data_IF_955640091695
#
_entry.id   IF_955640091695
#
_cell.length_a   1.000
_cell.length_b   1.000
_cell.length_c   1.000
_cell.angle_alpha   90.00
_cell.angle_beta   90.00
_cell.angle_gamma   90.00
#
_symmetry.space_group_name_H-M   'P 1'
#
loop_
_entity.id
_entity.type
_entity.pdbx_description
1 polymer ?
#
# COMPACT_ATOMS: atom_id res chain seq x y z
N UNK A 1 17.42 -6.51 -28.20
CA UNK A 1 16.21 -7.48 -27.75
C UNK A 1 15.60 -7.76 -26.57
N UNK A 2 14.25 -7.87 -26.60
CA UNK A 2 13.39 -7.35 -25.62
C UNK A 2 13.71 -8.49 -24.69
N UNK A 3 14.34 -8.27 -23.57
CA UNK A 3 14.05 -9.52 -22.74
C UNK A 3 12.65 -10.24 -21.85
N UNK A 4 12.20 -11.40 -22.13
CA UNK A 4 10.99 -11.69 -21.61
C UNK A 4 11.30 -12.63 -20.37
N UNK A 5 10.15 -12.06 -19.93
CA UNK A 5 10.44 -13.11 -18.39
C UNK A 5 9.51 -14.17 -18.56
N UNK A 6 9.55 -15.64 -17.65
CA UNK A 6 8.44 -16.68 -17.43
C UNK A 6 7.63 -16.14 -16.02
N UNK A 7 6.36 -16.20 -16.11
CA UNK A 7 5.86 -15.77 -14.83
C UNK A 7 4.71 -17.25 -14.89
N UNK A 8 4.41 -17.45 -14.05
CA UNK A 8 3.42 -18.78 -13.25
C UNK A 8 2.43 -17.96 -12.59
N UNK A 9 1.45 -17.66 -13.39
CA UNK A 9 -0.06 -17.11 -13.13
C UNK A 9 -0.70 -18.15 -12.43
N UNK A 10 -1.06 -18.45 -11.24
CA UNK A 10 -1.90 -19.01 -10.42
C UNK A 10 -3.39 -18.30 -9.91
N UNK A 11 -4.83 -18.63 -10.92
CA UNK A 11 -5.65 -18.41 -10.88
C UNK A 11 -6.49 -19.52 -9.53
N UNK A 12 -6.34 -19.12 -8.32
CA UNK A 12 -7.48 -19.69 -7.00
C UNK A 12 -8.73 -19.20 -7.11
N UNK A 13 -9.82 -20.18 -7.01
CA UNK A 13 -11.33 -19.95 -7.93
C UNK A 13 -12.23 -20.98 -6.88
N UNK A 14 -13.21 -20.46 -6.58
CA UNK A 14 -14.18 -20.95 -5.68
C UNK A 14 -15.68 -21.37 -6.31
N UNK A 15 -16.08 -22.72 -6.32
CA UNK A 15 -16.95 -23.06 -6.96
C UNK A 15 -18.38 -22.81 -5.83
N UNK A 16 -19.32 -22.43 -6.29
CA UNK A 16 -20.81 -22.78 -5.77
C UNK A 16 -21.24 -23.77 -4.34
N UNK A 17 -20.09 -24.82 -4.66
CA UNK A 17 -20.19 -25.69 -3.33
C UNK A 17 -19.02 -25.61 -3.00
N UNK A 18 -18.22 -24.76 -2.40
CA UNK A 18 -16.93 -24.49 -1.62
C UNK A 18 -15.82 -25.37 -1.93
N UNK A 19 -15.71 -26.03 -2.88
CA UNK A 19 -14.49 -26.21 -3.93
C UNK A 19 -13.83 -25.45 -4.28
N UNK A 20 -12.67 -25.05 -3.61
CA UNK A 20 -11.45 -24.65 -3.78
C UNK A 20 -10.58 -25.12 -5.15
N UNK A 21 -10.25 -24.70 -6.18
CA UNK A 21 -10.07 -25.12 -7.74
C UNK A 21 -8.82 -24.10 -8.03
N UNK A 22 -7.57 -24.90 -8.73
CA UNK A 22 -6.63 -23.87 -8.82
C UNK A 22 -5.98 -24.16 -10.55
N UNK A 23 -5.99 -23.21 -11.33
CA UNK A 23 -5.54 -23.32 -12.76
C UNK A 23 -4.31 -22.38 -12.63
N UNK A 24 -3.38 -23.09 -13.39
CA UNK A 24 -1.92 -22.47 -13.30
C UNK A 24 -1.52 -22.67 -14.84
N UNK A 25 -0.91 -21.33 -15.12
CA UNK A 25 -0.78 -21.16 -16.73
C UNK A 25 0.65 -20.40 -16.46
N UNK A 26 1.77 -20.45 -17.40
CA UNK A 26 2.65 -20.11 -17.73
C UNK A 26 2.54 -18.81 -18.93
N UNK A 27 3.18 -17.06 -18.64
CA UNK A 27 3.33 -16.64 -19.88
C UNK A 27 4.82 -15.37 -19.82
N UNK A 28 4.75 -14.96 -20.61
CA UNK A 28 5.96 -14.60 -21.17
C UNK A 28 6.00 -13.12 -21.60
N UNK A 29 6.25 -12.94 -20.53
CA UNK A 29 6.11 -11.03 -20.35
C UNK A 29 7.52 -10.08 -20.84
N UNK A 30 7.23 -9.06 -20.83
CA UNK A 30 8.56 -7.86 -21.25
C UNK A 30 7.85 -7.12 -20.29
N UNK A 31 8.93 -6.39 -19.90
CA UNK A 31 8.95 -5.37 -18.69
C UNK A 31 7.62 -4.66 -18.56
N UNK A 32 7.07 -4.18 -19.56
CA UNK A 32 6.26 -2.99 -20.17
C UNK A 32 5.35 -3.87 -19.77
N UNK A 33 4.52 -5.27 -20.04
CA UNK A 33 3.59 -5.61 -20.31
C UNK A 33 2.41 -5.55 -18.99
N UNK A 34 1.27 -5.74 -18.89
CA UNK A 34 0.32 -5.64 -17.81
C UNK A 34 0.01 -6.62 -17.42
N UNK A 35 0.63 -6.37 -15.97
CA UNK A 35 0.05 -7.51 -15.13
C UNK A 35 -1.49 -8.15 -15.11
N UNK A 36 -2.30 -7.13 -15.08
CA UNK A 36 -3.82 -6.86 -14.98
C UNK A 36 -4.16 -7.97 -16.27
N UNK A 37 -3.80 -7.65 -17.58
CA UNK A 37 -4.43 -8.05 -18.86
C UNK A 37 -3.77 -9.32 -18.72
N UNK A 38 -2.79 -9.67 -18.70
CA UNK A 38 -2.22 -11.14 -18.42
C UNK A 38 -3.02 -12.21 -17.72
N UNK A 39 -3.16 -11.81 -16.24
CA UNK A 39 -4.03 -11.87 -15.14
C UNK A 39 -5.67 -12.47 -15.79
N UNK A 40 -6.49 -11.56 -16.17
CA UNK A 40 -7.26 -11.35 -17.03
C UNK A 40 -7.46 -12.76 -18.17
N UNK A 41 -6.86 -12.92 -18.68
CA UNK A 41 -6.36 -13.65 -20.00
C UNK A 41 -6.42 -15.36 -18.92
N UNK A 42 -5.78 -15.65 -18.25
CA UNK A 42 -5.18 -16.55 -17.58
C UNK A 42 -6.58 -17.21 -16.81
N UNK A 43 -7.83 -15.94 -16.25
CA UNK A 43 -8.99 -16.34 -15.96
C UNK A 43 -10.16 -17.00 -16.56
N UNK A 44 -10.19 -16.22 -17.86
CA UNK A 44 -10.40 -16.45 -19.35
C UNK A 44 -10.19 -17.83 -19.48
N UNK A 45 -9.23 -17.99 -20.06
CA UNK A 45 -8.70 -19.25 -20.00
C UNK A 45 -9.02 -20.52 -18.99
N UNK A 46 -8.71 -20.69 -18.16
CA UNK A 46 -9.63 -21.41 -16.93
C UNK A 46 -10.95 -21.04 -16.91
N UNK A 47 -11.86 -20.18 -16.92
CA UNK A 47 -13.26 -20.14 -17.52
C UNK A 47 -13.47 -21.28 -18.72
N UNK A 48 -13.12 -21.33 -19.85
CA UNK A 48 -13.06 -21.73 -21.20
C UNK A 48 -12.66 -23.35 -20.69
N UNK A 49 -11.94 -23.63 -19.73
CA UNK A 49 -11.29 -25.10 -19.93
C UNK A 49 -11.84 -25.07 -18.79
N UNK A 50 -13.32 -24.91 -18.04
CA UNK A 50 -14.39 -25.52 -17.27
C UNK A 50 -14.43 -25.24 -15.95
N UNK A 51 -13.26 -24.17 -15.35
CA UNK A 51 -13.02 -23.58 -14.48
C UNK A 51 -14.49 -22.89 -13.78
N UNK A 52 -14.98 -23.47 -12.61
CA UNK A 52 -16.31 -23.28 -12.01
C UNK A 52 -16.30 -21.97 -10.85
N UNK A 53 -16.66 -21.14 -11.64
CA UNK A 53 -16.73 -19.54 -10.86
C UNK A 53 -17.76 -19.07 -10.61
N UNK A 54 -17.87 -18.25 -9.83
CA UNK A 54 -19.22 -17.24 -9.99
C UNK A 54 -19.54 -16.39 -11.05
N UNK A 55 -18.62 -16.16 -11.34
CA UNK A 55 -18.66 -15.21 -12.90
C UNK A 55 -18.00 -15.99 -13.97
N UNK A 56 -19.18 -15.96 -15.43
CA UNK A 56 -18.72 -16.51 -16.65
C UNK A 56 -18.13 -15.22 -17.23
N UNK A 57 -18.35 -13.85 -17.21
CA UNK A 57 -18.17 -13.23 -17.71
C UNK A 57 -17.01 -12.15 -17.62
N UNK A 58 -15.84 -12.33 -17.27
CA UNK A 58 -14.54 -11.57 -16.94
C UNK A 58 -13.54 -10.94 -18.15
N UNK A 59 -14.10 -9.59 -17.68
CA UNK A 59 -13.41 -8.70 -18.51
C UNK A 59 -12.15 -7.58 -17.96
N UNK A 60 -11.76 -6.46 -18.55
CA UNK A 60 -10.68 -5.72 -17.52
C UNK A 60 -11.30 -4.96 -17.07
N UNK A 61 -12.69 -4.90 -16.61
CA UNK A 61 -13.22 -3.94 -15.55
C UNK A 61 -13.54 -4.91 -14.43
N UNK A 62 -13.65 -6.35 -14.82
CA UNK A 62 -13.44 -7.35 -13.47
C UNK A 62 -12.95 -6.93 -12.40
N UNK A 63 -13.29 -6.64 -10.80
CA UNK A 63 -12.31 -6.83 -9.79
C UNK A 63 -11.36 -8.08 -9.51
N UNK A 64 -10.08 -8.05 -9.92
CA UNK A 64 -9.50 -9.13 -9.44
C UNK A 64 -8.40 -8.81 -8.39
N UNK A 65 -8.15 -9.81 -7.92
CA UNK A 65 -7.23 -9.76 -6.60
C UNK A 65 -5.76 -10.31 -7.50
N UNK A 66 -4.69 -9.55 -7.03
CA UNK A 66 -3.37 -9.59 -7.43
C UNK A 66 -2.18 -9.94 -6.27
N UNK A 67 -1.44 -10.93 -6.26
CA UNK A 67 -0.77 -11.07 -5.03
C UNK A 67 0.84 -11.58 -5.51
N UNK A 68 1.65 -11.68 -4.86
CA UNK A 68 2.66 -12.41 -5.34
C UNK A 68 3.06 -13.42 -3.86
N UNK A 69 3.42 -14.69 -4.65
CA UNK A 69 4.02 -16.05 -3.38
C UNK A 69 5.28 -15.36 -2.68
N UNK A 70 4.80 -15.37 -1.31
CA UNK A 70 5.78 -15.40 -0.22
C UNK A 70 5.63 -15.95 0.75
N UNK A 71 6.12 -16.39 1.82
CA UNK A 71 5.77 -17.17 3.15
C UNK A 71 4.18 -17.34 3.58
N UNK A 72 4.42 -15.96 3.77
CA UNK A 72 2.68 -15.08 4.31
C UNK A 72 1.91 -15.41 3.49
N UNK A 73 2.23 -15.75 1.90
CA UNK A 73 0.81 -15.78 1.08
C UNK A 73 1.49 -16.51 -0.10
N UNK A 74 0.69 -17.96 0.01
CA UNK A 74 0.91 -18.59 -1.33
C UNK A 74 -0.40 -19.47 -1.57
N UNK A 75 -1.51 -18.84 -1.64
CA UNK A 75 -2.74 -18.90 -1.92
C UNK A 75 -3.97 -17.56 -1.84
N UNK A 76 -4.69 -17.57 -3.17
CA UNK A 76 -5.77 -16.33 -2.75
C UNK A 76 -6.28 -15.90 -1.25
N UNK A 77 -6.90 -16.62 -0.71
CA UNK A 77 -7.37 -16.98 0.50
C UNK A 77 -6.37 -16.28 2.00
N UNK A 78 -4.99 -16.78 1.59
CA UNK A 78 -4.19 -16.12 2.87
C UNK A 78 -3.23 -14.43 1.87
N UNK A 79 -3.65 -14.37 1.03
CA UNK A 79 -3.29 -13.13 0.60
C UNK A 79 -4.45 -11.88 0.78
N UNK A 80 -5.41 -12.30 0.51
CA UNK A 80 -6.49 -11.87 1.23
C UNK A 80 -6.67 -11.03 2.56
N UNK A 81 -6.34 -12.55 3.74
CA UNK A 81 -6.08 -12.43 5.20
C UNK A 81 -4.79 -11.11 5.37
N UNK A 82 -4.06 -11.28 4.65
CA UNK A 82 -2.29 -10.54 4.71
C UNK A 82 -2.30 -9.55 4.48
N UNK A 83 -3.05 -9.63 3.09
CA UNK A 83 -2.99 -8.45 2.04
C UNK A 83 -3.86 -7.17 1.69
N UNK A 84 -5.17 -7.92 2.34
CA UNK A 84 -6.37 -7.39 1.82
C UNK A 84 -6.54 -7.96 0.27
N UNK A 85 -6.72 -6.68 -0.27
CA UNK A 85 -7.43 -7.00 -1.86
C UNK A 85 -5.83 -7.21 -3.15
N UNK A 86 -4.56 -7.22 -2.28
CA UNK A 86 -4.15 -7.09 -3.20
C UNK A 86 -2.81 -6.41 -3.01
N UNK A 87 -1.60 -6.26 -4.43
CA UNK A 87 -0.53 -5.51 -3.88
C UNK A 87 -1.10 -3.95 -3.87
N UNK A 88 -0.61 -3.49 -2.62
CA UNK A 88 -0.61 -1.89 -1.80
C UNK A 88 -0.32 -0.83 -2.53
N UNK A 89 1.14 -1.35 -3.21
CA UNK A 89 1.69 -0.18 -3.89
C UNK A 89 1.89 0.12 -5.10
N UNK A 90 2.10 1.47 -5.47
CA UNK A 90 2.75 1.87 -6.96
C UNK A 90 3.66 2.98 -6.78
N UNK A 91 4.14 3.34 -7.86
CA UNK A 91 4.99 4.56 -7.84
C UNK A 91 4.62 5.62 -9.02
N UNK A 92 4.00 6.84 -8.99
CA UNK A 92 4.10 7.61 -9.84
C UNK A 92 5.43 8.05 -10.48
N UNK A 93 5.20 8.71 -12.16
CA UNK A 93 6.40 9.10 -12.37
C UNK A 93 7.62 9.88 -11.87
N UNK A 94 7.65 10.64 -10.94
CA UNK A 94 8.44 11.25 -10.40
C UNK A 94 8.88 10.24 -9.12
N UNK A 95 8.45 9.04 -9.06
CA UNK A 95 9.16 8.42 -7.94
C UNK A 95 7.97 8.56 -6.70
N UNK A 96 7.21 8.96 -6.41
CA UNK A 96 6.56 9.11 -4.88
C UNK A 96 5.67 7.87 -5.26
N UNK A 97 5.45 7.34 -3.98
CA UNK A 97 4.83 6.40 -3.86
C UNK A 97 3.12 6.88 -3.66
N UNK A 98 2.26 6.11 -4.64
CA UNK A 98 1.12 5.84 -4.41
C UNK A 98 0.04 4.17 -3.39
N UNK A 99 -0.51 4.89 -2.68
CA UNK A 99 -1.20 3.87 -1.79
C UNK A 99 -2.32 3.27 -1.84
N UNK A 100 -2.63 2.12 -2.55
CA UNK A 100 -3.66 1.26 -3.02
C UNK A 100 -4.47 0.84 -1.76
N UNK A 101 -5.30 1.51 -1.19
CA UNK A 101 -6.34 1.12 -0.12
C UNK A 101 -7.92 0.96 -0.41
N UNK A 102 -8.13 0.00 0.41
CA UNK A 102 -9.82 -0.36 0.03
C UNK A 102 -9.47 -1.44 -1.13
N UNK A 103 -10.61 -0.90 -1.85
CA UNK A 103 -10.88 -1.98 -3.02
C UNK A 103 -10.19 -0.95 -4.71
N UNK A 104 -8.76 -0.58 -3.82
CA UNK A 104 -8.29 0.23 -5.15
C UNK A 104 -7.06 -0.94 -5.64
N UNK A 105 -6.75 -1.84 -5.46
CA UNK A 105 -5.45 -2.91 -5.98
C UNK A 105 -6.81 -3.79 -6.75
N UNK A 106 -8.21 -3.71 -6.81
CA UNK A 106 -8.91 -4.54 -7.83
C UNK A 106 -8.56 -4.30 -8.99
N UNK A 107 -8.74 -2.99 -9.38
CA UNK A 107 -8.47 -2.49 -10.55
C UNK A 107 -7.10 -1.83 -11.50
N UNK A 108 -5.95 -1.85 -10.38
CA UNK A 108 -5.47 -1.46 -10.97
C UNK A 108 -4.35 -1.84 -11.56
N UNK A 109 -3.87 -1.67 -12.32
CA UNK A 109 -2.64 -2.23 -13.12
C UNK A 109 -1.52 -1.75 -12.91
N UNK A 110 -0.40 -2.91 -13.02
CA UNK A 110 1.23 -2.67 -12.73
C UNK A 110 1.74 -3.07 -14.38
N UNK A 111 2.64 -2.24 -14.96
CA UNK A 111 3.61 -2.91 -15.36
C UNK A 111 4.04 -4.03 -14.66
N UNK A 112 5.08 -4.86 -15.23
CA UNK A 112 6.07 -6.09 -14.84
C UNK A 112 6.86 -5.37 -14.00
N UNK A 113 7.47 -4.46 -14.59
CA UNK A 113 8.85 -3.89 -14.44
C UNK A 113 8.92 -3.29 -12.76
N UNK A 114 7.35 -2.82 -13.14
CA UNK A 114 7.12 -2.05 -11.33
C UNK A 114 6.97 -3.02 -10.64
N UNK A 115 6.43 -3.97 -10.29
CA UNK A 115 6.21 -5.03 -9.54
C UNK A 115 7.76 -5.54 -9.08
N UNK A 116 8.91 -5.32 -9.72
CA UNK A 116 10.30 -5.90 -9.59
C UNK A 116 10.32 -4.55 -8.68
N UNK A 117 10.59 -3.50 -9.30
CA UNK A 117 11.43 -2.35 -8.34
C UNK A 117 10.20 -2.56 -7.21
N UNK A 118 9.16 -2.78 -7.17
CA UNK A 118 9.20 -2.50 -5.69
C UNK A 118 8.97 -3.69 -5.01
N UNK A 119 9.57 -5.21 -4.85
CA UNK A 119 10.06 -6.13 -4.57
C UNK A 119 11.61 -5.73 -4.02
N UNK A 120 12.31 -5.10 -5.37
CA UNK A 120 13.81 -4.63 -4.97
C UNK A 120 13.84 -3.71 -3.93
N UNK A 121 12.86 -2.73 -3.81
CA UNK A 121 12.57 -1.48 -3.01
C UNK A 121 12.47 -1.79 -1.51
N UNK A 122 11.68 -3.41 -1.66
CA UNK A 122 11.36 -3.64 -0.27
C UNK A 122 9.75 -3.17 0.40
N UNK A 123 8.94 -2.73 -0.33
CA UNK A 123 7.78 -2.12 -0.38
C UNK A 123 6.99 -3.38 -0.65
N UNK A 124 7.21 -4.58 -1.09
CA UNK A 124 6.44 -5.72 -1.15
C UNK A 124 6.94 -6.94 -1.20
N UNK A 125 6.52 -8.03 -0.87
CA UNK A 125 7.75 -9.31 -0.24
C UNK A 125 6.48 -10.24 -1.71
N UNK A 126 7.54 -11.08 -1.95
CA UNK A 126 7.21 -12.50 -3.16
C UNK A 126 8.15 -12.69 -3.91
N UNK A 127 8.01 -13.44 -4.35
CA UNK A 127 8.45 -14.17 -5.84
C UNK A 127 7.64 -13.47 -7.01
N UNK A 128 8.48 -12.43 -8.01
CA UNK A 128 8.30 -11.70 -8.86
C UNK A 128 7.65 -12.71 -10.15
N UNK A 129 8.13 -14.17 -10.23
CA UNK A 129 7.66 -15.25 -11.31
C UNK A 129 6.74 -15.90 -11.10
N UNK A 130 6.24 -15.60 -9.79
CA UNK A 130 5.07 -16.75 -9.34
C UNK A 130 3.43 -15.29 -8.72
N UNK A 131 2.46 -15.00 -10.08
CA UNK A 131 0.98 -14.29 -9.27
C UNK A 131 0.40 -15.24 -8.54
N UNK A 132 -0.42 -15.05 -7.93
CA UNK A 132 -1.43 -15.66 -7.62
C UNK A 132 -3.15 -14.66 -7.77
N UNK A 133 -3.97 -15.25 -8.63
CA UNK A 133 -4.71 -14.32 -8.98
C UNK A 133 -6.05 -14.53 -8.02
N UNK A 134 -6.97 -13.49 -7.67
CA UNK A 134 -8.52 -14.13 -7.05
C UNK A 134 -9.40 -13.77 -7.23
N UNK A 135 -10.60 -13.54 -7.77
CA UNK A 135 -11.66 -13.41 -7.66
C UNK A 135 -12.61 -13.05 -6.26
N UNK A 136 -12.28 -11.94 -5.82
CA UNK A 136 -12.96 -11.23 -4.31
C UNK A 136 -14.33 -11.39 -4.54
N UNK A 137 -15.22 -12.10 -3.99
CA UNK A 137 -16.48 -12.32 -3.40
C UNK A 137 -17.08 -10.94 -2.25
N UNK A 138 -18.05 -10.62 -2.16
CA UNK A 138 -18.79 -9.82 -1.09
C UNK A 138 -17.76 -8.69 -0.90
N UNK A 139 -18.23 -7.84 -1.51
CA UNK A 139 -17.50 -6.44 -1.70
C UNK A 139 -18.64 -5.33 -1.16
N UNK A 140 -18.41 -5.18 0.42
CA UNK A 140 -18.97 -4.17 1.04
C UNK A 140 -19.25 -2.77 0.64
N UNK A 141 -19.73 -2.21 1.19
CA UNK A 141 -19.98 -0.73 1.50
C UNK A 141 -19.22 0.25 2.45
N UNK A 142 -18.17 0.63 2.31
CA UNK A 142 -17.30 1.54 3.66
C UNK A 142 -16.59 2.48 2.41
N UNK A 143 -17.35 4.03 3.17
CA UNK A 143 -16.34 4.84 3.30
C UNK A 143 -16.15 5.68 4.64
N UNK A 144 -15.09 5.78 5.07
CA UNK A 144 -14.59 6.34 6.06
C UNK A 144 -14.42 8.08 6.16
N UNK A 145 -14.67 8.97 6.78
CA UNK A 145 -14.43 10.37 6.47
C UNK A 145 -13.50 10.53 7.38
N UNK A 146 -12.58 11.10 7.75
CA UNK A 146 -11.14 11.07 8.11
C UNK A 146 -10.46 12.69 8.15
N UNK A 147 -10.46 13.45 9.21
CA UNK A 147 -9.25 14.59 9.58
C UNK A 147 -7.84 14.92 9.42
N UNK A 148 -7.95 14.48 8.09
CA UNK A 148 -5.78 14.71 8.24
C UNK A 148 -5.32 15.26 8.56
N UNK A 149 -6.02 16.82 8.45
CA UNK A 149 -5.21 17.86 8.25
C UNK A 149 -5.02 18.51 10.02
N UNK A 150 -6.38 18.11 10.15
CA UNK A 150 -6.26 18.94 11.75
C UNK A 150 -5.05 17.53 12.47
N UNK A 151 -5.06 16.32 11.94
CA UNK A 151 -4.63 14.93 12.09
C UNK A 151 -2.16 15.14 12.54
N UNK A 152 -2.57 15.82 11.59
CA UNK A 152 -1.24 16.27 11.23
C UNK A 152 -0.28 17.06 11.68
N UNK A 153 -1.68 18.12 11.75
CA UNK A 153 -0.77 19.67 12.62
C UNK A 153 -0.89 19.06 14.14
N UNK A 154 -1.85 18.80 14.49
CA UNK A 154 -1.23 18.01 15.88
C UNK A 154 -0.16 17.05 16.50
N UNK A 155 0.30 16.25 14.97
CA UNK A 155 1.52 15.19 15.59
C UNK A 155 2.43 15.77 14.96
N UNK A 156 2.44 16.59 13.90
CA UNK A 156 4.12 17.03 13.28
C UNK A 156 4.44 18.11 14.60
N UNK A 157 3.47 19.23 14.51
CA UNK A 157 3.49 20.34 15.62
C UNK A 157 4.47 20.06 16.77
N UNK A 158 3.87 19.10 17.28
CA UNK A 158 4.14 19.09 18.78
C UNK A 158 5.80 18.43 19.19
N UNK A 159 6.49 17.81 18.06
CA UNK A 159 7.76 17.11 18.14
C UNK A 159 8.70 18.49 19.06
N UNK A 160 8.26 19.26 19.82
CA UNK A 160 9.51 20.26 20.17
C UNK A 160 9.32 20.48 21.97
N UNK A 161 9.35 21.07 22.38
CA UNK A 161 9.49 21.60 24.08
C UNK A 161 8.79 22.96 24.09
N UNK A 162 7.88 23.58 22.83
CA UNK A 162 7.99 24.86 23.01
C UNK A 162 6.89 25.28 23.52
N UNK A 163 6.57 26.25 24.60
CA UNK A 163 5.50 26.54 25.48
C UNK A 163 4.09 27.04 24.99
N UNK A 164 3.61 27.02 25.81
CA UNK A 164 2.12 27.21 25.25
C UNK A 164 1.72 28.26 24.66
N UNK A 165 2.44 29.14 24.72
CA UNK A 165 1.67 30.63 24.42
C UNK A 165 2.04 30.66 22.64
N UNK A 166 2.70 29.63 22.10
CA UNK A 166 3.38 30.50 20.74
C UNK A 166 2.61 29.17 19.89
N UNK A 167 1.64 28.12 20.57
CA UNK A 167 1.18 27.41 20.15
C UNK A 167 -0.60 27.96 18.80
N UNK A 168 -0.56 29.11 18.79
CA UNK A 168 -1.69 29.63 18.11
C UNK A 168 -1.42 30.15 16.76
N UNK A 169 -0.40 31.00 16.57
CA UNK A 169 0.10 31.65 15.63
C UNK A 169 1.04 30.38 14.80
N UNK A 170 2.13 29.61 15.45
CA UNK A 170 2.54 28.66 14.70
C UNK A 170 1.44 27.50 13.83
N UNK A 171 0.38 27.55 14.88
CA UNK A 171 -0.54 26.52 14.35
C UNK A 171 -1.50 26.58 12.61
N UNK A 172 -1.66 27.98 12.34
CA UNK A 172 -1.84 28.72 11.48
C UNK A 172 -1.46 28.86 10.42
N UNK A 173 0.08 29.08 10.41
CA UNK A 173 1.38 28.98 9.12
C UNK A 173 1.61 27.31 8.82
N UNK A 174 1.41 26.59 9.71
CA UNK A 174 1.72 25.37 9.66
C UNK A 174 0.77 24.45 8.99
N UNK A 175 -0.79 25.00 9.58
CA UNK A 175 -1.66 24.55 8.54
C UNK A 175 -1.90 24.94 6.88
N UNK A 176 -1.31 25.87 6.78
CA UNK A 176 -0.56 25.90 5.19
C UNK A 176 -0.13 24.87 4.54
N UNK A 177 1.00 25.08 5.11
CA UNK A 177 2.54 23.85 4.93
C UNK A 177 1.62 22.87 4.91
N UNK A 178 0.77 22.10 6.09
CA UNK A 178 0.47 20.98 5.81
C UNK A 178 -0.51 20.87 5.32
N UNK A 179 -1.76 21.73 4.98
CA UNK A 179 -2.40 21.60 3.94
C UNK A 179 -1.71 21.54 2.08
N UNK A 180 -0.76 21.90 1.96
CA UNK A 180 0.05 21.54 0.79
C UNK A 180 0.21 19.65 0.68
N UNK A 181 1.10 19.62 1.65
CA UNK A 181 1.45 17.99 1.61
C UNK A 181 0.13 17.33 1.76
N UNK A 182 -0.94 17.53 2.50
CA UNK A 182 -2.69 16.63 1.90
C UNK A 182 -2.88 16.20 1.01
N UNK A 183 -2.50 17.75 0.35
CA UNK A 183 -3.12 17.38 -1.08
C UNK A 183 -2.58 17.30 -2.04
N UNK A 184 -1.32 17.03 -1.59
CA UNK A 184 -0.08 16.26 -2.51
C UNK A 184 -0.34 14.79 -2.22
N UNK A 185 -0.32 14.40 -0.76
CA UNK A 185 -0.85 12.84 -0.73
C UNK A 185 -2.10 12.21 -1.16
N UNK A 186 -3.72 13.60 -1.12
CA UNK A 186 -4.43 12.77 -1.72
C UNK A 186 -4.34 12.57 -3.38
N UNK A 187 -3.50 13.26 -4.27
CA UNK A 187 -2.85 12.68 -5.45
C UNK A 187 -2.47 11.80 -5.74
N UNK A 188 -2.06 11.23 -4.63
CA UNK A 188 -1.20 9.37 -4.61
C UNK A 188 -2.04 8.55 -3.78
N UNK A 189 -3.39 8.74 -3.64
CA UNK A 189 -4.21 8.26 -2.78
C UNK A 189 -4.14 8.08 -1.28
N UNK A 190 -3.64 8.38 -0.84
CA UNK A 190 -3.08 9.05 1.11
C UNK A 190 -4.06 10.19 1.21
N UNK A 191 -5.02 9.29 2.12
CA UNK A 191 -6.20 9.82 2.65
C UNK A 191 -5.87 9.92 4.21
N UNK A 192 -5.85 8.88 4.61
CA UNK A 192 -5.49 8.76 6.16
C UNK A 192 -4.32 8.37 6.39
N UNK A 193 -3.93 8.85 7.86
CA UNK A 193 -2.62 8.41 8.12
C UNK A 193 -1.97 7.37 8.37
N UNK A 194 -2.99 6.23 8.64
CA UNK A 194 -2.68 4.87 8.84
C UNK A 194 -1.87 3.96 7.67
N UNK A 195 -2.24 4.85 6.85
CA UNK A 195 -1.32 4.57 5.05
C UNK A 195 -0.36 4.62 5.19
N UNK A 196 0.15 5.96 5.68
CA UNK A 196 1.68 6.53 5.78
C UNK A 196 2.43 5.59 7.06
N UNK A 197 1.41 5.71 8.04
CA UNK A 197 2.28 4.64 9.04
C UNK A 197 2.68 3.31 8.12
N UNK A 198 1.88 2.57 8.02
CA UNK A 198 1.67 1.05 7.37
C UNK A 198 2.90 1.16 6.01
N UNK A 199 2.87 2.17 5.00
CA UNK A 199 3.91 2.51 4.39
C UNK A 199 5.25 2.13 5.01
N UNK A 200 5.33 3.47 6.20
CA UNK A 200 6.74 3.59 6.79
C UNK A 200 6.96 2.01 7.20
N UNK A 201 6.21 1.37 8.00
CA UNK A 201 6.04 0.06 8.19
C UNK A 201 6.77 -0.98 7.22
N UNK A 202 6.70 -1.06 6.23
CA UNK A 202 6.88 -1.88 4.94
C UNK A 202 8.59 -2.24 5.47
N UNK A 203 9.50 -1.14 5.72
CA UNK A 203 11.08 -1.74 6.01
C UNK A 203 11.10 -1.22 7.34
N UNK A 204 12.37 -2.06 8.11
CA UNK A 204 12.46 -1.85 9.34
C UNK A 204 13.52 -0.50 8.92
N UNK A 205 14.24 -0.31 8.12
CA UNK A 205 15.09 1.12 8.21
C UNK A 205 14.83 2.14 6.64
N UNK A 206 15.24 2.97 7.04
CA UNK A 206 14.59 4.18 6.46
C UNK A 206 15.72 5.42 6.18
N UNK A 207 16.36 5.45 5.48
CA UNK A 207 16.59 7.26 4.68
C UNK A 207 16.03 8.13 4.71
N UNK A 208 16.21 9.10 5.46
CA UNK A 208 15.43 10.24 5.34
C UNK A 208 15.23 10.90 3.91
N UNK A 209 16.35 10.56 2.98
CA UNK A 209 16.06 10.74 1.51
C UNK A 209 15.29 10.19 0.62
N UNK A 210 14.92 8.79 1.20
CA UNK A 210 13.75 8.02 0.45
C UNK A 210 12.42 8.40 0.98
N UNK A 211 12.63 9.13 2.25
CA UNK A 211 10.98 9.42 3.05
C UNK A 211 10.53 10.48 2.46
N UNK A 212 11.74 11.67 1.59
CA UNK A 212 11.19 13.15 1.13
C UNK A 212 10.53 11.98 -0.39
N UNK A 213 11.54 11.28 -0.96
CA UNK A 213 11.54 11.06 -2.25
C UNK A 213 9.88 10.86 -2.72
N UNK A 214 9.60 9.73 -1.78
CA UNK A 214 8.75 8.81 -2.15
C UNK A 214 7.13 9.70 -1.14
N UNK A 215 7.22 9.95 0.15
CA UNK A 215 6.11 10.73 0.06
C UNK A 215 6.37 12.52 -0.12
N UNK A 216 7.15 12.99 -1.15
CA UNK A 216 7.15 14.16 -1.73
C UNK A 216 7.59 15.07 -0.42
N UNK A 217 8.15 15.40 0.07
CA UNK A 217 8.39 15.85 1.23
C UNK A 217 9.69 16.74 1.75
N UNK A 218 10.06 17.73 2.24
CA UNK A 218 11.27 18.60 2.54
C UNK A 218 12.06 17.50 3.68
N UNK A 219 12.99 17.91 3.78
CA UNK A 219 13.98 17.15 4.67
C UNK A 219 13.48 17.45 6.43
N UNK A 220 12.64 18.73 6.13
CA UNK A 220 12.39 19.09 8.02
C UNK A 220 11.22 18.01 7.98
N UNK A 221 10.12 18.18 7.15
CA UNK A 221 8.94 17.00 7.70
C UNK A 221 9.10 15.85 7.47
N UNK A 222 10.27 15.57 6.53
CA UNK A 222 10.54 14.03 6.75
C UNK A 222 10.78 13.59 7.60
N UNK A 223 11.74 14.35 8.84
CA UNK A 223 12.49 13.97 10.17
C UNK A 223 11.24 13.71 10.95
N UNK A 224 10.22 15.29 10.60
CA UNK A 224 9.27 15.21 11.78
C UNK A 224 8.33 13.76 11.66
N UNK A 225 7.85 13.92 10.03
CA UNK A 225 7.16 12.54 10.12
C UNK A 225 7.67 11.08 10.56
N UNK A 226 9.00 11.16 11.02
CA UNK A 226 9.41 9.49 11.49
C UNK A 226 9.90 9.55 12.74
N UNK A 227 10.28 10.88 13.38
CA UNK A 227 10.14 11.48 14.96
C UNK A 227 8.78 10.73 15.63
N UNK A 228 7.72 11.47 14.49
CA UNK A 228 6.47 11.31 15.30
C UNK A 228 5.52 10.13 15.40
N UNK A 229 6.21 9.23 14.19
CA UNK A 229 5.99 7.86 14.13
C UNK A 229 6.64 7.00 15.09
N UNK A 230 7.60 7.15 15.74
CA UNK A 230 8.30 6.64 17.35
C UNK A 230 9.81 6.13 16.27
N UNK A 231 10.21 6.38 15.23
CA UNK A 231 11.44 6.33 14.48
C UNK A 231 12.43 6.94 15.39
N UNK A 232 13.74 6.63 16.10
CA UNK A 232 14.97 7.08 15.78
C UNK A 232 15.84 7.05 15.30
N UNK A 233 16.78 7.97 14.69
CA UNK A 233 17.95 8.01 14.33
C UNK A 233 18.85 7.15 15.07
N UNK A 234 19.69 6.13 14.19
CA UNK A 234 20.93 4.90 14.47
C UNK A 234 21.93 5.64 13.34
N UNK A 235 22.16 5.69 13.29
CA UNK A 235 23.44 6.06 12.38
C UNK A 235 23.07 6.81 11.46
N UNK A 236 23.41 6.28 10.07
CA UNK A 236 22.61 7.25 9.01
C UNK A 236 21.18 6.45 8.46
N UNK A 237 20.74 5.59 9.69
CA UNK A 237 18.97 4.99 9.05
C UNK A 237 18.29 5.60 10.12
N UNK A 238 17.18 5.47 10.03
CA UNK A 238 16.02 5.50 11.06
C UNK A 238 15.38 4.20 11.54
N UNK A 239 14.97 3.67 12.41
CA UNK A 239 14.46 2.56 12.22
C UNK A 239 13.56 2.83 13.88
N UNK A 240 12.32 1.95 13.99
CA UNK A 240 11.92 1.46 15.64
C UNK A 240 13.00 0.99 16.14
N UNK A 241 12.53 1.52 17.52
CA UNK A 241 13.74 0.88 18.45
C UNK A 241 12.65 0.69 20.12
N UNK A 242 13.34 -0.04 20.58
CA UNK A 242 13.11 -0.28 21.77
C UNK A 242 12.84 0.48 22.58
N UNK A 243 13.21 1.96 23.28
CA UNK A 243 13.39 2.93 23.64
C UNK A 243 11.67 3.29 23.95
N UNK A 244 11.83 3.20 25.19
CA UNK A 244 10.59 3.61 25.95
C UNK A 244 9.85 4.59 25.68
N UNK A 245 10.56 6.08 24.98
CA UNK A 245 10.42 7.20 23.76
C UNK A 245 9.23 6.33 22.63
N UNK A 246 10.34 5.51 21.97
CA UNK A 246 9.47 5.25 20.72
C UNK A 246 8.15 4.49 20.57
N UNK A 247 7.90 3.66 21.84
CA UNK A 247 7.36 3.15 22.16
C UNK A 247 5.96 3.32 22.20
N UNK A 248 6.61 4.76 23.35
CA UNK A 248 5.25 5.84 23.66
C UNK A 248 4.70 6.81 22.75
N UNK A 249 5.65 7.38 22.28
CA UNK A 249 5.46 7.96 20.73
C UNK A 249 4.45 7.26 19.62
N UNK A 250 4.80 6.48 19.21
CA UNK A 250 4.33 5.11 18.44
C UNK A 250 2.82 4.69 18.74
N UNK A 251 2.43 4.53 20.22
CA UNK A 251 1.26 4.05 20.81
C UNK A 251 0.00 5.31 20.52
N UNK A 252 1.13 6.86 21.04
CA UNK A 252 0.18 8.06 20.54
C UNK A 252 -0.69 8.38 19.30
N UNK A 253 0.47 7.74 18.47
CA UNK A 253 0.22 7.86 16.98
C UNK A 253 -0.98 7.23 16.60
N UNK A 254 -0.67 5.75 16.95
CA UNK A 254 -2.19 4.69 17.05
C UNK A 254 -3.37 5.51 17.52
N UNK A 255 -3.26 5.58 18.74
CA UNK A 255 -4.28 6.44 19.59
C UNK A 255 -5.15 7.51 18.59
N UNK A 256 -4.42 8.92 18.61
CA UNK A 256 -4.29 9.97 17.56
C UNK A 256 -5.46 9.06 16.60
N UNK A 257 -4.55 7.95 15.46
CA UNK A 257 -5.64 7.72 14.29
C UNK A 257 -7.05 7.64 14.47
N UNK A 258 -7.84 7.15 15.56
CA UNK A 258 -8.99 6.73 15.95
C UNK A 258 -9.50 8.19 16.36
N UNK A 259 -8.85 8.79 16.97
CA UNK A 259 -9.26 10.04 17.52
C UNK A 259 -9.65 11.16 16.39
N UNK A 260 -9.29 10.49 15.11
CA UNK A 260 -9.76 12.36 14.03
C UNK A 260 -10.32 11.08 12.54
N UNK A 261 -10.76 9.77 12.86
CA UNK A 261 -12.27 8.99 12.49
C UNK A 261 -13.30 9.55 12.88
N UNK A 262 -13.92 10.34 12.35
CA UNK A 262 -15.19 10.58 12.00
C UNK A 262 -16.33 9.45 12.28
N UNK A 263 -16.76 8.68 13.21
CA UNK A 263 -18.10 8.06 12.64
C UNK A 263 -19.06 8.76 12.16
N UNK A 264 -19.55 8.12 10.84
CA UNK A 264 -20.75 8.53 10.66
C UNK A 264 -22.28 7.75 11.36
#
# INVERSE_FOLDING_TARGET
MIKTHSITFIFEYFSECYKQGKYISRRHLTPNDSIREAAISVMREAIKNGADVWTKDINNESSISIYLVNDEINNAGSGYRNSGFGIKYDLNNSGGIIILDGYGPLQHDWAYSRIIELVELGYIKGDTTKIIVGLPEGLGAGEEIYDFIGFLADVITVVGPSLAVVKYSKRKLNHRRIRRIVKKWAKNNIRYPHQIREFIDTKAEWSVGEVKKRLKLNEEYAIKLLSALGYEPVGNSWRLTQSKSSIRIRKNWMRNEKKYQKNN
#
